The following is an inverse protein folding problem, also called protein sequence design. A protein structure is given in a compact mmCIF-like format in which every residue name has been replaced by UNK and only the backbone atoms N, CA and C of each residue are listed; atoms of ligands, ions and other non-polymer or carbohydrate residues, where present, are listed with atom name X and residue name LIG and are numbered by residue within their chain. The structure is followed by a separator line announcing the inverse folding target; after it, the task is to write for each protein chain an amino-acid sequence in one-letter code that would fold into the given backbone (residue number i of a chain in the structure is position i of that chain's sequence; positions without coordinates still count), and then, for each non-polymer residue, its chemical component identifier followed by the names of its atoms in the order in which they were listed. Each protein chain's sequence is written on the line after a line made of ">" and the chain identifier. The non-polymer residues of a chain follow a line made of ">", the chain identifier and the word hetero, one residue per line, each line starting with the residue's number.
data_IF_707252916990
#
_entry.id   IF_707252916990
#
_cell.length_a   1.000
_cell.length_b   1.000
_cell.length_c   1.000
_cell.angle_alpha   90.00
_cell.angle_beta   90.00
_cell.angle_gamma   90.00
#
_symmetry.space_group_name_H-M   'P 1'
#
loop_
_entity.id
_entity.type
_entity.pdbx_description
1 polymer ?
#
# COMPACT_ATOMS: atom_id res chain seq x y z
N UNK A 1 -7.56 6.59 -26.77
CA UNK A 1 -6.98 7.28 -25.19
C UNK A 1 -7.44 5.99 -24.83
N UNK A 2 -6.86 5.30 -24.15
CA UNK A 2 -6.49 3.82 -23.49
C UNK A 2 -6.87 4.69 -22.01
N UNK A 3 -7.98 4.17 -21.01
CA UNK A 3 -8.13 4.60 -19.54
C UNK A 3 -6.51 4.06 -18.56
N UNK A 4 -6.06 4.82 -17.94
CA UNK A 4 -4.70 4.11 -16.72
C UNK A 4 -5.73 2.78 -16.53
N UNK A 5 -5.04 1.84 -16.64
CA UNK A 5 -6.04 0.89 -15.87
C UNK A 5 -5.27 0.71 -14.14
N UNK A 6 -6.84 1.11 -13.08
CA UNK A 6 -6.65 1.06 -11.93
C UNK A 6 -6.82 -0.47 -11.80
N UNK A 7 -5.85 -0.71 -10.34
CA UNK A 7 -5.67 -1.88 -9.93
C UNK A 7 -6.15 -2.08 -8.63
N UNK A 8 -5.94 -0.97 -7.67
CA UNK A 8 -6.79 -0.52 -6.17
C UNK A 8 -8.42 -0.15 -6.52
N UNK A 9 -9.52 -0.97 -6.91
CA UNK A 9 -10.67 -0.84 -6.99
C UNK A 9 -11.62 -1.24 -5.58
N UNK A 10 -13.34 -0.74 -5.67
CA UNK A 10 -14.21 -1.47 -5.04
C UNK A 10 -12.88 -1.92 -3.22
N UNK A 11 -12.52 -0.71 -2.97
CA UNK A 11 -11.62 -1.14 -1.19
C UNK A 11 -12.37 -0.13 -0.05
N UNK A 12 -13.72 0.40 -0.95
CA UNK A 12 -14.45 1.12 0.17
C UNK A 12 -15.39 0.28 1.20
N UNK A 13 -15.04 0.69 2.34
CA UNK A 13 -15.89 -0.30 3.48
C UNK A 13 -15.07 -1.10 3.43
N UNK A 14 -14.39 -2.05 3.18
CA UNK A 14 -13.24 -2.80 3.49
C UNK A 14 -12.22 -2.52 5.01
N UNK A 15 -12.25 -3.77 5.74
CA UNK A 15 -11.53 -3.77 6.83
C UNK A 15 -10.15 -4.39 6.67
N UNK A 16 -9.02 -3.24 6.92
CA UNK A 16 -7.57 -3.43 7.22
C UNK A 16 -7.22 -4.13 8.66
N UNK A 17 -6.59 -5.19 8.23
CA UNK A 17 -6.51 -5.70 9.94
C UNK A 17 -4.29 -5.32 10.47
N UNK A 18 -4.09 -4.78 11.26
CA UNK A 18 -2.67 -4.59 11.44
C UNK A 18 -2.16 -5.60 12.50
N UNK A 19 -1.35 -6.32 12.37
CA UNK A 19 -0.34 -6.94 13.34
C UNK A 19 -0.08 -6.26 14.39
N UNK A 20 0.33 -6.49 15.63
CA UNK A 20 1.01 -5.75 16.82
C UNK A 20 2.52 -5.94 16.27
N UNK A 21 3.27 -4.91 16.51
CA UNK A 21 4.92 -4.89 16.67
C UNK A 21 5.59 -3.91 17.65
N UNK A 22 5.97 -4.99 18.26
CA UNK A 22 6.75 -4.40 19.35
C UNK A 22 8.10 -4.27 19.15
N UNK A 23 8.87 -4.24 18.17
CA UNK A 23 10.15 -3.71 18.15
C UNK A 23 10.40 -2.51 18.45
N UNK A 24 11.25 -2.44 19.45
CA UNK A 24 11.39 -0.45 19.61
C UNK A 24 12.51 -0.09 18.22
N UNK A 25 11.67 1.43 18.22
CA UNK A 25 11.10 2.39 18.62
C UNK A 25 9.70 2.10 18.48
N UNK A 26 8.98 1.45 17.59
CA UNK A 26 7.89 0.97 17.25
C UNK A 26 7.26 0.01 18.30
N UNK A 27 5.89 0.54 18.60
CA UNK A 27 5.14 -0.17 19.70
C UNK A 27 3.73 0.18 19.25
N UNK A 28 2.71 -0.59 18.37
CA UNK A 28 2.01 -0.34 17.35
C UNK A 28 1.10 -1.48 17.84
N UNK A 29 -0.21 -1.09 18.51
CA UNK A 29 -1.10 -2.49 18.78
C UNK A 29 -1.47 -2.67 17.63
N UNK A 30 -2.25 -4.46 17.97
CA UNK A 30 -3.27 -4.49 16.93
C UNK A 30 -4.18 -3.86 16.56
N UNK A 31 -4.68 -3.49 15.34
CA UNK A 31 -5.42 -2.49 15.06
C UNK A 31 -6.46 -2.88 13.82
N UNK A 32 -7.80 -2.48 13.89
CA UNK A 32 -8.64 -2.45 12.62
C UNK A 32 -9.13 -1.49 12.36
N UNK A 33 -8.89 -1.33 10.53
CA UNK A 33 -9.24 0.30 9.92
C UNK A 33 -10.13 0.04 8.80
N UNK A 34 -11.04 0.51 8.73
CA UNK A 34 -11.99 0.59 7.50
C UNK A 34 -11.82 2.01 6.56
N UNK A 35 -11.35 1.20 4.85
CA UNK A 35 -11.17 2.08 4.25
C UNK A 35 -12.59 2.50 3.70
N UNK A 36 -12.26 4.17 3.87
CA UNK A 36 -13.68 4.91 3.28
C UNK A 36 -13.96 5.56 2.54
N UNK A 37 -12.34 5.69 1.74
CA UNK A 37 -12.55 6.74 0.47
C UNK A 37 -11.20 6.65 -0.28
N UNK A 38 -11.29 6.11 -1.40
CA UNK A 38 -9.92 6.26 -1.97
C UNK A 38 -9.53 7.88 -2.83
N UNK A 39 -8.22 8.46 -2.42
CA UNK A 39 -7.36 9.60 -2.62
C UNK A 39 -7.19 9.81 -4.26
N UNK A 40 -6.44 8.49 -4.04
CA UNK A 40 -5.78 8.32 -5.68
C UNK A 40 -4.92 7.28 -5.90
N UNK A 41 -4.72 6.80 -6.98
CA UNK A 41 -3.75 5.83 -7.48
C UNK A 41 -2.79 6.18 -8.81
N UNK A 42 -1.03 5.84 -8.22
CA UNK A 42 -0.48 5.87 -8.98
C UNK A 42 0.07 4.69 -9.39
N UNK A 43 -0.11 4.04 -10.94
CA UNK A 43 0.09 2.73 -11.66
C UNK A 43 1.62 3.11 -12.28
N UNK A 44 2.82 2.24 -11.82
CA UNK A 44 4.08 2.22 -12.54
C UNK A 44 3.92 0.55 -13.03
N UNK A 45 3.38 1.38 -14.74
CA UNK A 45 2.85 -0.05 -15.34
C UNK A 45 4.38 -0.55 -16.41
N UNK A 46 4.47 -1.51 -16.17
CA UNK A 46 6.15 -1.82 -16.79
C UNK A 46 6.33 -3.10 -17.90
N UNK A 47 6.97 -2.99 -18.87
CA UNK A 47 6.71 -3.92 -20.07
C UNK A 47 7.64 -5.08 -19.69
N UNK A 48 7.83 -6.36 -20.41
CA UNK A 48 8.87 -6.73 -20.32
C UNK A 48 10.52 -6.14 -20.66
N UNK A 49 10.42 -5.55 -21.31
CA UNK A 49 11.64 -5.08 -21.21
C UNK A 49 12.34 -3.62 -20.28
N UNK A 50 11.49 -3.13 -19.43
CA UNK A 50 11.59 -2.60 -18.39
C UNK A 50 11.77 -3.45 -17.22
N UNK A 51 11.13 -4.51 -17.48
CA UNK A 51 11.88 -5.62 -16.29
C UNK A 51 13.09 -6.07 -16.61
N UNK A 52 13.12 -6.30 -18.05
CA UNK A 52 14.81 -6.82 -18.33
C UNK A 52 15.95 -6.02 -18.43
N UNK A 53 15.20 -4.44 -18.18
CA UNK A 53 16.08 -3.37 -17.72
C UNK A 53 16.57 -3.02 -16.48
N UNK A 54 16.16 -3.82 -15.69
CA UNK A 54 16.15 -3.94 -14.29
C UNK A 54 15.49 -2.37 -13.50
N UNK A 55 14.41 -2.08 -14.23
CA UNK A 55 13.67 -0.73 -13.74
C UNK A 55 12.89 -1.13 -12.64
N UNK A 56 12.93 -2.40 -11.63
CA UNK A 56 11.99 -2.84 -10.98
C UNK A 56 10.86 -4.03 -11.06
N UNK A 57 9.89 -4.28 -10.17
CA UNK A 57 8.59 -5.09 -10.57
C UNK A 57 7.88 -3.85 -10.66
N UNK A 58 6.57 -4.29 -11.54
CA UNK A 58 5.36 -2.80 -11.89
C UNK A 58 4.54 -3.37 -10.71
N UNK A 59 4.30 -2.49 -10.23
CA UNK A 59 3.44 -2.11 -8.94
C UNK A 59 2.37 -0.70 -9.76
N UNK A 60 1.57 -0.81 -8.22
CA UNK A 60 0.94 0.70 -8.25
C UNK A 60 1.12 0.98 -6.78
N UNK A 61 0.89 2.32 -6.82
CA UNK A 61 0.52 2.54 -4.96
C UNK A 61 -1.21 3.00 -4.89
N UNK A 62 -1.55 2.89 -4.08
CA UNK A 62 -3.15 3.76 -3.87
C UNK A 62 -2.94 4.76 -2.04
N UNK A 63 -3.78 5.77 -2.57
CA UNK A 63 -3.85 6.49 -1.07
C UNK A 63 -5.48 6.76 -0.61
N UNK A 64 -5.88 6.17 0.75
CA UNK A 64 -6.97 5.97 1.19
C UNK A 64 -7.43 6.82 2.20
N UNK A 65 -8.50 7.66 2.42
CA UNK A 65 -8.63 7.77 3.82
C UNK A 65 -9.77 6.25 4.51
N UNK A 66 -9.07 6.26 6.07
CA UNK A 66 -9.52 5.32 7.09
C UNK A 66 -9.94 5.78 8.45
N UNK A 67 -10.68 5.15 8.70
CA UNK A 67 -11.42 5.38 10.19
C UNK A 67 -11.18 3.96 10.99
N UNK A 68 -10.89 4.07 12.40
CA UNK A 68 -10.93 2.66 13.00
C UNK A 68 -12.38 2.16 12.94
N UNK A 69 -11.95 0.69 12.91
CA UNK A 69 -13.28 -0.44 13.14
C UNK A 69 -13.87 -0.50 14.07
N UNK A 70 -13.19 0.15 15.28
CA UNK A 70 -13.91 -0.43 16.63
C UNK A 70 -14.62 0.82 17.26
N UNK A 71 -14.68 1.81 16.72
CA UNK A 71 -15.35 3.22 17.04
C UNK A 71 -15.97 3.75 15.54
N UNK A 72 -17.17 3.73 15.29
CA UNK A 72 -17.82 4.17 14.52
C UNK A 72 -18.40 5.71 14.36
N UNK A 73 -18.41 6.30 15.41
CA UNK A 73 -18.43 7.64 16.06
C UNK A 73 -17.28 7.96 16.04
N UNK A 74 -16.33 7.41 15.81
CA UNK A 74 -14.62 7.86 16.57
C UNK A 74 -14.26 9.08 14.65
N UNK A 75 -14.08 10.36 15.29
CA UNK A 75 -13.51 11.41 14.47
C UNK A 75 -12.27 11.10 13.65
N UNK A 76 -11.56 10.24 14.93
CA UNK A 76 -10.43 9.69 14.30
C UNK A 76 -10.25 9.41 12.78
N UNK A 77 -9.36 10.14 12.06
CA UNK A 77 -8.83 9.42 10.49
C UNK A 77 -7.32 9.39 10.54
N UNK A 78 -6.83 8.95 9.84
CA UNK A 78 -5.87 7.96 9.00
C UNK A 78 -5.79 7.42 7.67
N UNK A 79 -4.32 8.16 7.11
CA UNK A 79 -3.85 7.75 5.68
C UNK A 79 -3.38 6.19 5.70
N UNK A 80 -4.23 5.57 4.67
CA UNK A 80 -3.16 4.48 4.23
C UNK A 80 -2.60 4.66 2.99
N UNK A 81 -1.50 4.09 3.06
CA UNK A 81 -0.82 3.92 1.49
C UNK A 81 -1.04 2.50 1.45
N UNK A 82 -1.29 1.36 0.34
CA UNK A 82 -1.23 0.27 -0.25
C UNK A 82 -0.46 0.32 -1.80
N UNK A 83 0.49 -0.44 -1.59
CA UNK A 83 1.46 -0.76 -2.58
C UNK A 83 1.18 -2.10 -2.91
N UNK A 84 0.66 -2.89 -4.46
CA UNK A 84 0.35 -3.57 -5.17
C UNK A 84 1.49 -3.83 -6.26
N UNK A 85 1.90 -5.31 -5.97
CA UNK A 85 2.45 -5.82 -7.54
C UNK A 85 1.88 -6.31 -8.49
N UNK A 86 1.68 -5.59 -9.49
CA UNK A 86 1.01 -5.46 -10.38
C UNK A 86 1.35 -6.53 -11.96
N UNK A 87 0.80 -7.38 -12.53
CA UNK A 87 0.84 -8.22 -13.59
C UNK A 87 1.45 -7.13 -15.13
N UNK A 88 2.76 -7.60 -15.04
CA UNK A 88 3.95 -7.13 -16.41
C UNK A 88 2.93 -6.60 -17.75
N UNK A 89 2.99 -5.48 -18.24
CA UNK A 89 2.23 -5.26 -19.31
C UNK A 89 2.01 -6.43 -20.43
N UNK A 90 0.76 -6.64 -20.71
CA UNK A 90 0.23 -7.43 -21.60
C UNK A 90 0.14 -8.89 -21.10
N UNK A 91 0.70 -8.88 -19.52
CA UNK A 91 0.25 -9.48 -19.27
C UNK A 91 -1.25 -10.59 -18.26
N UNK A 92 -1.73 -9.24 -18.15
CA UNK A 92 -2.93 -9.15 -17.14
C UNK A 92 -4.06 -10.36 -17.52
N UNK A 93 -4.27 -10.80 -18.41
CA UNK A 93 -4.95 -11.36 -19.36
C UNK A 93 -4.90 -13.13 -19.01
N UNK A 94 -3.69 -13.40 -18.81
CA UNK A 94 -2.96 -14.72 -18.79
C UNK A 94 -3.07 -15.19 -17.82
N UNK A 95 -3.26 -16.59 -17.65
CA UNK A 95 -3.28 -17.49 -16.43
C UNK A 95 -2.66 -17.49 -15.15
N UNK A 96 -3.23 -17.22 -14.12
CA UNK A 96 -2.89 -17.14 -12.79
C UNK A 96 -0.97 -17.93 -12.29
N UNK A 97 -1.27 -18.91 -13.48
CA UNK A 97 0.11 -19.52 -12.74
C UNK A 97 1.46 -18.81 -14.15
N UNK A 98 0.96 -18.02 -14.83
CA UNK A 98 1.84 -17.30 -15.69
C UNK A 98 1.85 -15.78 -14.96
N UNK A 99 1.16 -15.28 -14.25
CA UNK A 99 0.85 -14.14 -13.43
C UNK A 99 1.98 -14.60 -12.06
N UNK A 100 1.96 -15.51 -11.77
CA UNK A 100 2.52 -15.61 -10.76
C UNK A 100 3.95 -15.85 -10.40
N UNK A 101 4.44 -16.28 -11.97
CA UNK A 101 6.05 -16.17 -11.92
C UNK A 101 6.53 -15.23 -12.15
N UNK A 102 5.87 -13.81 -11.98
CA UNK A 102 6.14 -12.82 -11.85
C UNK A 102 6.70 -11.86 -10.68
N UNK A 103 5.78 -12.64 -9.55
CA UNK A 103 5.90 -12.56 -7.85
C UNK A 103 7.32 -12.41 -7.79
N UNK A 104 7.96 -11.18 -7.24
CA UNK A 104 9.36 -11.24 -6.75
C UNK A 104 9.32 -11.60 -5.33
N UNK A 105 10.33 -12.01 -4.90
CA UNK A 105 10.69 -13.20 -3.41
C UNK A 105 10.58 -11.88 -2.68
N UNK A 106 11.51 -11.00 -2.44
CA UNK A 106 11.66 -9.60 -1.95
C UNK A 106 10.56 -8.82 -2.17
N UNK A 107 10.01 -7.59 -1.95
CA UNK A 107 9.37 -6.58 -1.91
C UNK A 107 10.34 -5.75 -2.23
N UNK A 108 10.39 -4.25 -3.30
CA UNK A 108 10.80 -3.17 -2.91
C UNK A 108 11.05 -2.48 -1.83
N UNK A 109 12.18 -1.93 -1.47
CA UNK A 109 12.06 -1.00 -0.41
C UNK A 109 10.98 0.24 -1.07
N UNK A 110 9.96 -0.02 -0.04
CA UNK A 110 8.88 1.73 -0.52
C UNK A 110 9.62 2.69 0.22
N UNK A 111 10.04 4.07 -0.42
CA UNK A 111 10.62 5.06 -0.15
C UNK A 111 9.98 5.83 1.48
N UNK A 112 8.23 5.63 0.99
CA UNK A 112 7.37 6.01 2.22
C UNK A 112 7.74 5.37 3.69
N UNK A 113 7.73 4.08 3.49
CA UNK A 113 7.72 3.71 4.85
C UNK A 113 9.32 3.84 5.09
N UNK A 114 10.49 3.87 4.97
CA UNK A 114 11.79 4.17 4.92
C UNK A 114 11.77 5.70 5.78
N UNK A 115 11.38 6.40 5.16
CA UNK A 115 11.11 7.78 5.57
C UNK A 115 10.20 7.67 7.24
N UNK A 116 9.16 7.00 7.11
CA UNK A 116 8.06 7.43 8.53
C UNK A 116 8.93 6.65 9.30
N UNK A 117 9.68 5.41 9.14
CA UNK A 117 10.35 4.68 10.28
C UNK A 117 11.72 5.07 10.65
N UNK A 118 12.54 6.23 9.66
CA UNK A 118 13.74 6.82 9.76
C UNK A 118 13.79 8.10 11.00
N UNK A 119 12.31 8.69 10.47
CA UNK A 119 12.09 10.16 11.63
C UNK A 119 11.64 10.09 12.54
N UNK A 120 10.36 8.73 12.83
CA UNK A 120 10.59 8.04 13.94
C UNK A 120 11.48 7.85 15.13
N UNK A 121 12.26 7.27 14.21
CA UNK A 121 13.22 6.55 15.40
C UNK A 121 14.39 7.52 15.48
N UNK A 122 14.42 8.78 15.05
CA UNK A 122 14.96 10.08 15.28
C UNK A 122 14.08 11.16 16.02
N UNK A 123 13.35 10.65 16.30
CA UNK A 123 11.93 11.33 17.53
C UNK A 123 11.27 12.84 16.76
N UNK A 124 11.40 13.10 15.31
CA UNK A 124 10.55 13.94 15.01
C UNK A 124 9.53 14.27 14.47
N UNK A 125 9.33 15.54 15.01
CA UNK A 125 7.65 15.82 15.44
C UNK A 125 6.78 17.10 14.42
N UNK A 126 7.79 16.68 13.12
CA UNK A 126 7.41 17.94 11.78
C UNK A 126 7.03 16.61 10.43
N UNK A 127 6.46 15.24 11.09
CA UNK A 127 6.08 14.51 10.16
C UNK A 127 5.30 13.57 11.03
N UNK A 128 3.84 13.26 10.15
CA UNK A 128 2.86 12.73 10.64
C UNK A 128 3.68 10.99 11.11
N UNK A 129 2.66 11.13 12.29
CA UNK A 129 2.94 9.71 13.08
C UNK A 129 2.84 8.73 12.19
N UNK A 130 3.41 7.80 12.12
CA UNK A 130 3.21 5.97 11.47
C UNK A 130 2.38 5.83 12.78
N UNK A 131 1.44 4.90 12.03
CA UNK A 131 0.41 4.19 13.32
C UNK A 131 0.55 2.74 12.91
N UNK A 132 0.96 2.31 11.81
CA UNK A 132 1.25 0.95 11.72
C UNK A 132 1.60 0.88 10.34
N UNK A 133 2.33 -0.80 9.81
CA UNK A 133 2.70 -0.95 8.74
C UNK A 133 2.72 -2.55 8.85
N UNK A 134 2.35 -3.24 7.78
CA UNK A 134 2.23 -4.70 7.46
C UNK A 134 2.52 -5.15 6.04
N UNK A 135 2.78 -6.02 5.85
CA UNK A 135 3.02 -6.67 4.52
C UNK A 135 1.91 -8.27 4.21
N UNK A 136 1.28 -8.05 3.02
CA UNK A 136 0.09 -8.88 2.68
C UNK A 136 0.97 -9.98 1.48
N UNK A 137 1.14 -11.16 1.22
CA UNK A 137 1.05 -11.50 0.11
C UNK A 137 -0.15 -11.71 -0.45
N UNK A 138 0.15 -11.85 -1.81
CA UNK A 138 -1.61 -12.07 -3.13
C UNK A 138 -1.70 -13.35 -2.86
N UNK A 139 -3.00 -13.74 -2.87
CA UNK A 139 -4.04 -14.88 -3.18
C UNK A 139 -3.70 -14.83 -4.65
N UNK A 140 -4.21 -16.49 -5.04
CA UNK A 140 -4.29 -17.43 -5.71
C UNK A 140 -5.30 -16.86 -6.91
N UNK A 141 -6.26 -15.82 -6.44
CA UNK A 141 -7.13 -14.82 -7.53
C UNK A 141 -6.67 -13.67 -8.46
N UNK A 142 -5.76 -12.90 -7.35
CA UNK A 142 -5.30 -11.42 -7.46
C UNK A 142 -4.47 -11.28 -8.55
N UNK A 143 -4.07 -9.86 -8.96
CA UNK A 143 -2.87 -9.44 -9.90
C UNK A 143 -1.63 -10.20 -10.12
N UNK A 144 -0.93 -10.76 -9.24
CA UNK A 144 0.29 -11.54 -9.29
C UNK A 144 0.29 -12.27 -8.53
N UNK A 145 -0.32 -13.77 -8.06
CA UNK A 145 -0.57 -14.66 -7.11
C UNK A 145 0.84 -14.67 -6.38
N UNK A 146 1.30 -14.51 -5.11
CA UNK A 146 2.40 -14.39 -4.55
C UNK A 146 3.21 -13.58 -4.25
N UNK A 147 2.76 -12.65 -5.20
CA UNK A 147 3.02 -11.12 -5.16
C UNK A 147 2.85 -10.40 -3.84
N UNK A 148 3.98 -9.04 -3.88
CA UNK A 148 3.62 -8.47 -2.40
C UNK A 148 2.40 -7.66 -2.50
N UNK A 149 2.17 -7.51 -0.99
CA UNK A 149 0.92 -5.86 -0.74
C UNK A 149 1.35 -5.41 0.57
N UNK A 150 2.18 -4.44 0.32
CA UNK A 150 2.69 -3.46 1.72
C UNK A 150 1.49 -2.72 2.17
N UNK A 151 1.09 -2.30 3.06
CA UNK A 151 0.37 -1.50 3.94
C UNK A 151 0.78 -0.67 5.33
N UNK A 152 0.84 0.84 4.75
CA UNK A 152 1.42 1.66 5.34
C UNK A 152 0.26 2.81 6.24
N UNK A 153 0.15 2.82 7.36
CA UNK A 153 -0.75 3.86 8.24
C UNK A 153 -0.40 5.01 8.50
N UNK A 154 -0.37 6.53 8.50
CA UNK A 154 -0.19 7.20 9.22
C UNK A 154 -1.38 8.35 9.54
N UNK A 155 -1.25 9.45 10.83
CA UNK A 155 -2.29 9.71 11.03
C UNK A 155 -2.33 10.78 9.96
N UNK A 156 -3.79 11.52 9.81
CA UNK A 156 -4.47 12.66 9.79
C UNK A 156 -4.08 13.84 10.25
N UNK A 157 -3.29 14.80 9.85
CA UNK A 157 -2.78 15.89 10.06
C UNK A 157 -3.81 17.18 9.94
N UNK A 158 -4.22 17.87 10.58
CA UNK A 158 -4.83 19.18 10.31
C UNK A 158 -4.13 20.06 9.20
N UNK A 159 -4.71 20.77 8.16
CA UNK A 159 -4.24 20.82 7.11
C UNK A 159 -5.36 21.12 5.87
N UNK A 160 -4.54 22.05 4.52
CA UNK A 160 -5.51 21.32 3.59
C UNK A 160 -3.86 20.50 2.53
N UNK A 161 -4.73 19.42 1.43
CA UNK A 161 -3.95 19.26 0.36
C UNK A 161 -3.09 20.12 -0.04
N UNK A 162 -1.78 20.40 -0.44
CA UNK A 162 -1.35 20.97 -1.72
C UNK A 162 -0.93 20.62 -2.76
N UNK A 163 -2.40 20.14 -3.49
CA UNK A 163 -2.25 19.33 -4.93
C UNK A 163 -1.75 19.93 -5.62
N UNK A 164 -0.51 19.28 -6.04
CA UNK A 164 0.64 19.82 -7.38
C UNK A 164 0.54 18.86 -8.66
#
# INVERSE_FOLDING_TARGET
>A
MDLPMEYLTDLEGTQVTFDAVTEPPFNFPAQKWIILEKLGEESNYLTKQDIAAELGPSDTSGSFLCRPASEEDDNRRAFLRIYQQVPIAGTETKKAAIRARQAVDTPPNHPELIAFRTFMKLNCDVVPRLLGYQQRQQDHDEGVPGGYIPYILWEEVAGESLNF
#
